data_IF_624860046499
#
_entry.id   IF_624860046499
#
_cell.length_a   1.000
_cell.length_b   1.000
_cell.length_c   1.000
_cell.angle_alpha   90.00
_cell.angle_beta   90.00
_cell.angle_gamma   90.00
#
_symmetry.space_group_name_H-M   'P 1'
#
loop_
_entity.id
_entity.type
_entity.pdbx_description
1 polymer ?
#
# COMPACT_ATOMS: atom_id res chain seq x y z
N UNK A 1 17.67 -4.91 -3.11
CA UNK A 1 16.87 -3.84 -3.46
C UNK A 1 16.88 -5.04 -5.19
N UNK A 2 15.86 -5.77 -5.46
CA UNK A 2 15.06 -6.01 -6.59
C UNK A 2 14.78 -5.31 -7.45
N UNK A 3 15.35 -5.21 -9.00
CA UNK A 3 14.72 -4.52 -10.04
C UNK A 3 13.29 -4.60 -9.90
N UNK A 4 12.18 -3.82 -9.88
CA UNK A 4 11.40 -3.80 -9.76
C UNK A 4 10.37 -3.69 -8.67
N UNK A 5 11.32 -4.11 -7.07
CA UNK A 5 10.15 -4.58 -6.54
C UNK A 5 9.11 -2.98 -5.69
N UNK A 6 8.21 -3.08 -5.23
CA UNK A 6 7.20 -2.20 -4.81
C UNK A 6 8.09 -2.07 -3.69
N UNK A 7 8.20 -0.64 -3.46
CA UNK A 7 8.54 -0.08 -1.49
C UNK A 7 7.30 0.46 -0.74
N UNK A 8 6.34 0.89 -1.62
CA UNK A 8 5.56 1.65 -1.32
C UNK A 8 4.36 2.63 -1.64
N UNK A 9 3.52 3.02 -1.24
CA UNK A 9 2.28 3.86 -2.21
C UNK A 9 2.72 4.93 -1.60
N UNK A 10 2.12 6.27 -2.59
CA UNK A 10 1.85 7.39 -2.02
C UNK A 10 0.95 8.27 -0.89
N UNK A 11 1.42 7.99 0.31
CA UNK A 11 0.81 8.12 1.14
C UNK A 11 -0.44 9.34 1.26
N UNK A 12 0.17 10.43 0.57
CA UNK A 12 -0.56 11.87 0.78
C UNK A 12 -1.85 11.41 -0.22
N UNK A 13 -1.56 10.29 -1.37
CA UNK A 13 -2.50 10.23 -2.58
C UNK A 13 -3.64 9.06 -1.45
N UNK A 14 -3.34 8.11 -1.16
CA UNK A 14 -3.92 7.26 -0.07
C UNK A 14 -4.27 8.30 1.18
N UNK A 15 -4.32 9.26 1.66
CA UNK A 15 -5.06 9.73 2.70
C UNK A 15 -5.96 10.43 2.15
N UNK A 16 -5.81 10.94 1.11
CA UNK A 16 -6.96 12.04 0.11
C UNK A 16 -8.00 10.90 -0.81
N UNK A 17 -7.73 10.08 -1.00
CA UNK A 17 -8.89 9.30 -0.62
C UNK A 17 -9.54 8.74 0.38
N UNK A 18 -8.76 8.16 0.87
CA UNK A 18 -9.39 7.84 2.00
C UNK A 18 -10.52 9.38 2.72
N UNK A 19 -10.22 10.59 2.69
CA UNK A 19 -11.09 11.84 2.89
C UNK A 19 -12.50 11.79 1.96
N UNK A 20 -11.70 11.69 0.55
CA UNK A 20 -13.20 11.52 -0.56
C UNK A 20 -13.82 10.63 -0.49
N UNK A 21 -13.67 9.25 0.34
CA UNK A 21 -14.80 8.45 0.42
C UNK A 21 -15.40 8.16 2.19
N UNK A 22 -15.00 9.35 2.92
CA UNK A 22 -15.53 9.78 3.88
C UNK A 22 -14.93 9.08 5.18
N UNK A 23 -14.01 8.25 4.96
CA UNK A 23 -13.02 7.55 5.77
C UNK A 23 -12.71 8.83 7.41
N UNK A 24 -12.52 8.48 8.03
CA UNK A 24 -12.56 9.04 9.76
C UNK A 24 -10.84 9.01 9.30
N UNK A 25 -10.44 10.24 9.57
CA UNK A 25 -8.73 10.63 9.54
C UNK A 25 -7.75 9.77 10.72
N UNK A 26 -8.67 9.39 11.68
CA UNK A 26 -8.19 8.91 12.78
C UNK A 26 -7.67 7.32 12.42
N UNK A 27 -9.13 6.70 11.80
CA UNK A 27 -8.83 5.25 10.89
C UNK A 27 -7.76 5.29 9.93
N UNK A 28 -7.68 6.50 8.91
CA UNK A 28 -6.76 6.63 8.05
C UNK A 28 -5.27 6.74 8.76
N UNK A 29 -4.96 7.26 9.94
CA UNK A 29 -3.72 7.56 10.34
C UNK A 29 -3.30 5.49 11.11
N UNK A 30 -4.18 5.14 11.42
CA UNK A 30 -3.60 3.69 12.01
C UNK A 30 -3.75 2.70 11.31
N UNK A 31 -4.68 2.63 10.15
CA UNK A 31 -4.64 1.21 9.39
C UNK A 31 -4.12 1.71 8.33
N UNK A 32 -3.83 2.56 7.45
CA UNK A 32 -2.88 2.90 6.20
C UNK A 32 -1.47 2.28 6.74
N UNK A 33 -0.81 2.52 7.64
CA UNK A 33 0.75 2.13 7.51
C UNK A 33 0.79 0.55 7.44
N UNK A 34 -0.09 -0.32 7.90
CA UNK A 34 -0.64 -1.82 8.17
C UNK A 34 -0.85 -2.26 6.64
N UNK A 35 -2.13 -1.17 6.27
CA UNK A 35 -2.28 -1.66 5.21
C UNK A 35 -1.41 -1.73 3.89
N UNK A 36 -0.27 -0.82 3.45
CA UNK A 36 0.97 -0.21 2.89
C UNK A 36 1.51 -1.46 2.69
N UNK A 37 2.38 -2.25 4.40
CA UNK A 37 3.36 -3.05 4.46
C UNK A 37 2.20 -4.57 3.81
N UNK A 38 1.40 -4.85 4.04
CA UNK A 38 0.82 -5.67 3.39
C UNK A 38 0.78 -5.61 1.95
N UNK A 39 0.17 -4.87 1.55
CA UNK A 39 0.05 -4.68 -0.01
C UNK A 39 1.79 -4.50 -0.67
N UNK A 40 2.71 -4.30 -0.22
CA UNK A 40 4.42 -4.74 -0.58
C UNK A 40 4.38 -5.81 -0.13
N UNK A 41 4.27 -6.05 0.59
CA UNK A 41 4.38 -7.25 0.78
C UNK A 41 4.22 -8.51 0.10
N UNK A 42 2.88 -8.45 -0.68
CA UNK A 42 2.11 -9.23 -1.13
C UNK A 42 1.96 -9.30 -2.95
N UNK A 43 2.41 -7.74 -3.38
CA UNK A 43 3.03 -7.35 -4.43
C UNK A 43 4.34 -7.73 -4.89
N UNK A 44 5.22 -7.94 -3.85
CA UNK A 44 7.21 -8.32 -4.16
C UNK A 44 6.46 -9.93 -3.94
N UNK A 45 6.12 -10.68 -3.31
CA UNK A 45 5.59 -11.94 -3.49
C UNK A 45 4.81 -12.39 -4.68
N UNK A 46 4.03 -11.30 -5.34
CA UNK A 46 3.44 -11.59 -6.56
C UNK A 46 4.85 -11.48 -8.06
N UNK A 47 5.43 -10.10 -7.98
CA UNK A 47 6.53 -10.21 -8.83
C UNK A 47 7.50 -11.41 -8.75
N UNK A 48 8.03 -12.06 -7.67
CA UNK A 48 8.92 -13.24 -7.51
C UNK A 48 8.04 -14.61 -7.87
N UNK A 49 7.16 -14.73 -8.34
CA UNK A 49 6.43 -15.91 -8.54
C UNK A 49 6.68 -15.43 -10.52
N UNK A 50 7.20 -16.26 -11.25
CA UNK A 50 7.24 -16.17 -12.48
C UNK A 50 5.57 -16.51 -12.95
N UNK A 51 5.33 -15.88 -13.72
CA UNK A 51 4.39 -16.62 -14.45
C UNK A 51 4.73 -17.49 -15.48
N UNK A 52 4.34 -18.92 -14.91
CA UNK A 52 4.44 -20.29 -15.24
C UNK A 52 4.93 -20.08 -16.76
#
# INVERSE_FOLDING_TARGET
MLPGAVIGWDMSAAVALGDALGVPPLAMAELLPVIEAVMVAKLNEQMERPDG
#
